data_IF_397979867209
#
_entry.id   IF_397979867209
#
_cell.length_a   1.000
_cell.length_b   1.000
_cell.length_c   1.000
_cell.angle_alpha   90.00
_cell.angle_beta   90.00
_cell.angle_gamma   90.00
#
_symmetry.space_group_name_H-M   'P 1'
#
loop_
_entity.id
_entity.type
_entity.pdbx_description
1 polymer ?
#
# COMPACT_ATOMS: atom_id res chain seq x y z
N UNK A 1 -2.53 -14.29 -0.15
CA UNK A 1 -3.18 -14.04 1.20
C UNK A 1 -2.46 -12.91 2.01
N UNK A 2 -1.08 -12.95 2.12
CA UNK A 2 -0.34 -11.93 2.74
C UNK A 2 -1.07 -10.61 1.93
N UNK A 3 -0.55 -10.96 0.53
CA UNK A 3 -0.98 -9.88 -0.14
C UNK A 3 -2.43 -8.94 0.29
N UNK A 4 -3.25 -9.56 0.71
CA UNK A 4 -4.63 -8.85 0.73
C UNK A 4 -4.35 -8.65 2.28
N UNK A 5 -3.97 -9.07 3.08
CA UNK A 5 -3.59 -8.69 4.58
C UNK A 5 -2.59 -7.37 4.48
N UNK A 6 -1.72 -7.11 3.45
CA UNK A 6 -0.98 -5.80 3.34
C UNK A 6 -1.78 -4.76 2.67
N UNK A 7 -2.35 -5.07 1.78
CA UNK A 7 -3.36 -4.73 1.19
C UNK A 7 -4.30 -3.62 1.60
N UNK A 8 -4.83 -4.44 3.18
CA UNK A 8 -5.49 -3.82 3.98
C UNK A 8 -5.45 -2.46 4.96
N UNK A 9 -3.97 -2.38 5.15
CA UNK A 9 -3.21 -1.18 5.19
C UNK A 9 -3.72 -0.02 5.07
N UNK A 10 -4.33 0.48 3.48
CA UNK A 10 -4.84 1.53 3.09
C UNK A 10 -6.42 2.07 3.33
N UNK A 11 -6.82 0.61 4.14
CA UNK A 11 -8.42 1.03 4.82
C UNK A 11 -8.10 0.99 6.20
N UNK A 12 -7.02 0.87 6.89
CA UNK A 12 -6.75 1.36 7.86
C UNK A 12 -6.42 2.57 8.29
N UNK A 13 -5.83 3.11 7.20
CA UNK A 13 -5.29 4.90 7.34
C UNK A 13 -6.37 5.59 7.91
N UNK A 14 -7.73 5.48 7.20
CA UNK A 14 -8.71 6.83 7.88
C UNK A 14 -9.18 6.22 9.06
N UNK A 15 -9.05 4.79 9.93
CA UNK A 15 -9.76 4.33 10.64
C UNK A 15 -8.65 4.69 12.22
N UNK A 16 -7.41 4.90 11.64
CA UNK A 16 -6.52 4.87 12.68
C UNK A 16 -5.95 7.02 12.57
N UNK A 17 -6.32 7.41 11.60
CA UNK A 17 -6.45 9.00 11.21
C UNK A 17 -7.29 9.38 12.70
N UNK A 18 -8.39 8.81 12.50
CA UNK A 18 -9.63 9.02 13.69
C UNK A 18 -8.96 9.53 14.74
N UNK A 19 -8.61 7.91 15.24
CA UNK A 19 -8.09 8.41 16.99
C UNK A 19 -6.62 8.98 17.53
N UNK A 20 -5.57 9.33 16.38
CA UNK A 20 -4.55 9.75 16.27
C UNK A 20 -4.69 11.42 15.91
N UNK A 21 -5.37 11.61 15.01
CA UNK A 21 -5.71 13.48 14.47
C UNK A 21 -7.13 13.73 14.89
N UNK A 22 -7.77 13.05 15.14
CA UNK A 22 -9.23 13.32 14.99
C UNK A 22 -9.83 13.54 13.90
N UNK A 23 -9.41 13.28 12.65
CA UNK A 23 -9.73 12.71 11.39
C UNK A 23 -10.72 11.88 11.32
N UNK A 24 -12.08 11.92 11.83
CA UNK A 24 -13.25 11.07 11.74
C UNK A 24 -13.81 10.92 10.20
N UNK A 25 -13.81 9.74 9.42
CA UNK A 25 -14.31 9.34 8.52
C UNK A 25 -15.92 9.31 8.08
N UNK A 26 -15.96 10.06 7.33
CA UNK A 26 -17.50 10.29 6.94
C UNK A 26 -18.39 9.34 6.69
N UNK A 27 -19.77 9.58 6.01
CA UNK A 27 -21.02 7.89 5.75
C UNK A 27 -20.40 7.42 4.63
N UNK A 28 -19.64 7.85 3.55
CA UNK A 28 -19.23 7.65 2.14
C UNK A 28 -18.27 6.68 2.90
N UNK A 29 -17.06 7.00 3.57
CA UNK A 29 -16.46 5.90 3.71
C UNK A 29 -16.77 4.44 4.51
N UNK A 30 -17.84 4.34 5.47
CA UNK A 30 -18.35 3.06 6.02
C UNK A 30 -19.03 2.76 5.79
N UNK A 31 -19.56 3.46 4.20
CA UNK A 31 -20.77 2.60 2.85
C UNK A 31 -19.51 1.57 2.09
N UNK A 32 -18.39 2.50 1.06
CA UNK A 32 -17.65 1.78 0.87
C UNK A 32 -16.78 0.73 0.90
N UNK A 33 -16.64 1.09 2.63
CA UNK A 33 -15.25 -0.01 3.26
C UNK A 33 -15.99 -1.66 3.26
N UNK A 34 -17.07 -1.92 3.19
CA UNK A 34 -17.42 -3.46 2.91
C UNK A 34 -17.16 -3.61 1.52
N UNK A 35 -17.48 -2.66 0.68
CA UNK A 35 -17.22 -2.83 -0.82
C UNK A 35 -15.88 -3.42 -1.51
N UNK A 36 -15.14 -2.49 -0.79
CA UNK A 36 -13.67 -2.09 -0.77
C UNK A 36 -12.97 -3.23 -0.22
N UNK A 37 -13.18 -3.91 1.18
CA UNK A 37 -13.22 -4.89 1.73
C UNK A 37 -13.41 -6.75 0.71
N UNK A 38 -14.62 -6.42 0.47
CA UNK A 38 -15.04 -7.52 -0.71
C UNK A 38 -14.00 -7.90 -2.23
N UNK A 39 -13.90 -6.41 -2.45
CA UNK A 39 -13.24 -6.20 -3.98
C UNK A 39 -11.72 -6.56 -3.61
N UNK A 40 -10.81 -6.35 -2.66
CA UNK A 40 -9.52 -6.89 -2.07
C UNK A 40 -9.60 -8.19 -2.08
N UNK A 41 -10.70 -8.69 -1.10
CA UNK A 41 -10.71 -9.99 -0.95
C UNK A 41 -10.47 -10.68 -1.91
N UNK A 42 -11.44 -10.51 -2.95
CA UNK A 42 -11.67 -11.31 -4.62
C UNK A 42 -10.18 -11.35 -5.35
N UNK A 43 -9.66 -10.07 -5.54
CA UNK A 43 -8.36 -9.34 -6.08
C UNK A 43 -7.19 -10.08 -5.57
N UNK A 44 -7.28 -10.58 -4.02
CA UNK A 44 -5.85 -11.18 -3.49
C UNK A 44 -6.35 -12.73 -3.53
N UNK A 45 -7.82 -13.71 -3.62
CA UNK A 45 -8.04 -14.97 -3.35
C UNK A 45 -7.67 -15.70 -4.80
N UNK A 46 -7.07 -16.66 -4.34
CA UNK A 46 -6.46 -17.66 -5.49
C UNK A 46 -6.55 -18.98 -5.25
N UNK A 47 -7.75 -19.36 -4.25
CA UNK A 47 -8.83 -20.64 -4.19
C UNK A 47 -8.87 -21.27 -3.43
N UNK A 48 -7.30 -21.08 -2.71
CA UNK A 48 -7.68 -22.30 -1.45
C UNK A 48 -7.11 -20.58 -0.07
N UNK A 49 -7.90 -21.45 1.11
CA UNK A 49 -7.30 -20.72 2.64
C UNK A 49 -6.85 -21.43 3.49
N UNK A 50 -5.58 -20.82 3.51
CA UNK A 50 -4.35 -21.69 4.46
C UNK A 50 -4.75 -20.89 5.46
N UNK A 51 -4.72 -20.73 6.57
CA UNK A 51 -4.66 -20.16 8.03
C UNK A 51 -3.92 -20.53 8.42
N UNK A 52 -2.36 -19.65 8.13
CA UNK A 52 -0.65 -19.63 8.42
C UNK A 52 -0.05 -19.11 9.50
N UNK A 53 0.64 -19.23 10.23
CA UNK A 53 1.08 -18.18 11.47
C UNK A 53 1.78 -16.96 11.11
N UNK A 54 2.13 -16.90 10.09
CA UNK A 54 2.65 -15.67 9.24
C UNK A 54 1.79 -14.78 8.79
N UNK A 55 0.48 -14.76 9.19
CA UNK A 55 -0.84 -13.74 8.60
C UNK A 55 -0.75 -12.77 10.03
N UNK A 56 -0.36 -12.87 10.80
CA UNK A 56 -0.41 -12.44 12.25
C UNK A 56 0.57 -10.90 11.55
N UNK A 57 2.13 -12.01 10.98
CA UNK A 57 3.01 -10.57 11.07
C UNK A 57 2.73 -10.30 9.74
N UNK A 58 1.73 -10.27 8.72
CA UNK A 58 1.34 -9.01 7.50
C UNK A 58 0.28 -8.23 8.31
N UNK A 59 -0.67 -8.59 9.15
CA UNK A 59 -1.20 -7.69 9.62
C UNK A 59 -1.00 -6.97 10.54
N UNK A 60 0.41 -7.16 11.74
CA UNK A 60 0.75 -6.13 12.06
C UNK A 60 1.62 -5.50 11.22
N UNK A 61 2.24 -5.88 9.86
CA UNK A 61 2.99 -5.06 9.19
C UNK A 61 1.64 -3.76 8.40
N UNK A 62 0.81 -4.68 8.14
CA UNK A 62 -0.32 -3.75 7.00
C UNK A 62 -1.00 -2.28 8.51
N UNK A 63 -0.77 -2.72 9.65
CA UNK A 63 -1.56 -1.68 10.62
C UNK A 63 0.13 -0.69 10.71
N UNK A 64 1.11 -1.35 10.83
CA UNK A 64 2.24 -0.24 10.95
C UNK A 64 2.26 0.47 9.82
N UNK A 65 2.26 0.10 8.41
CA UNK A 65 2.19 0.85 7.15
C UNK A 65 0.94 1.90 7.04
N UNK A 66 0.13 1.62 7.49
CA UNK A 66 -1.09 2.08 7.95
C UNK A 66 -0.94 3.65 8.98
N UNK A 67 -0.03 3.31 9.99
CA UNK A 67 0.52 4.22 11.09
C UNK A 67 1.58 5.44 10.33
N UNK A 68 2.46 4.70 9.72
CA UNK A 68 3.40 5.16 8.95
C UNK A 68 2.99 6.15 7.89
N UNK A 69 2.13 5.70 6.95
CA UNK A 69 1.21 6.28 5.89
C UNK A 69 0.24 7.62 6.54
N UNK A 70 -0.24 7.23 7.82
CA UNK A 70 -0.89 9.00 8.42
C UNK A 70 0.43 9.83 8.79
N UNK A 71 1.20 9.52 9.51
CA UNK A 71 2.15 10.13 10.00
C UNK A 71 3.19 10.82 8.92
N UNK A 72 3.35 10.06 7.54
CA UNK A 72 3.70 10.68 6.44
C UNK A 72 2.90 11.69 5.90
N UNK A 73 1.80 11.48 5.94
CA UNK A 73 1.06 12.86 5.18
C UNK A 73 0.95 13.81 6.24
N UNK A 74 0.69 13.58 7.98
CA UNK A 74 1.20 14.69 8.64
C UNK A 74 2.56 15.20 8.29
N UNK A 75 3.34 14.89 8.15
CA UNK A 75 4.68 15.10 7.93
C UNK A 75 4.79 16.18 6.70
N UNK A 76 4.62 15.71 5.50
CA UNK A 76 4.63 16.14 4.08
C UNK A 76 3.89 17.21 3.94
N UNK A 77 3.07 17.61 4.67
CA UNK A 77 2.59 18.69 4.87
C UNK A 77 3.23 20.05 5.39
N UNK A 78 4.07 19.81 6.48
CA UNK A 78 5.06 20.62 7.07
C UNK A 78 6.16 20.47 6.41
N UNK A 79 6.99 19.29 5.64
CA UNK A 79 8.63 19.42 5.26
C UNK A 79 8.43 19.50 3.79
N UNK A 80 9.67 20.03 3.39
CA UNK A 80 9.78 19.65 1.79
C UNK A 80 9.80 17.83 1.63
N UNK A 81 8.84 17.53 0.38
CA UNK A 81 8.38 15.37 0.16
C UNK A 81 10.05 15.12 0.02
N UNK A 82 11.34 15.56 -0.69
CA UNK A 82 12.66 15.01 -1.24
C UNK A 82 13.40 14.62 -0.07
N UNK A 83 12.99 15.69 1.43
CA UNK A 83 14.00 15.85 2.13
C UNK A 83 12.88 14.83 3.39
N UNK A 84 12.22 14.23 3.51
CA UNK A 84 10.98 13.53 4.22
C UNK A 84 11.27 11.81 3.06
N UNK A 85 11.68 12.04 2.30
CA UNK A 85 11.97 10.88 1.16
C UNK A 85 13.20 10.60 1.48
N UNK A 86 14.08 11.45 1.49
CA UNK A 86 15.36 10.77 1.87
C UNK A 86 15.63 10.27 3.35
N UNK A 87 15.10 11.62 4.40
CA UNK A 87 15.29 10.85 5.65
C UNK A 87 14.84 9.49 5.59
N UNK A 88 13.62 8.90 5.34
CA UNK A 88 12.82 7.65 5.49
C UNK A 88 13.56 6.36 4.55
N UNK A 89 14.29 7.00 3.36
CA UNK A 89 14.79 5.58 3.07
C UNK A 89 16.49 5.82 3.85
N UNK A 90 16.90 6.08 4.01
CA UNK A 90 18.01 6.32 4.95
C UNK A 90 17.75 5.32 6.59
N UNK A 91 16.61 5.71 6.85
CA UNK A 91 17.03 5.04 8.36
C UNK A 91 16.43 3.99 8.00
N UNK A 92 15.31 3.26 6.68
CA UNK A 92 15.40 2.26 6.78
C UNK A 92 15.95 1.47 6.10
N UNK A 93 17.33 1.80 5.08
CA UNK A 93 18.70 1.19 5.08
C UNK A 93 19.31 1.25 5.86
N UNK A 94 19.52 2.12 6.80
CA UNK A 94 20.40 1.95 8.29
C UNK A 94 19.95 0.49 8.80
N UNK A 95 18.98 0.79 9.55
CA UNK A 95 17.89 -0.19 10.30
C UNK A 95 18.07 -1.49 9.38
N UNK A 96 17.96 -1.61 7.95
CA UNK A 96 17.64 -3.35 7.15
C UNK A 96 19.50 -3.48 7.08
N UNK A 97 20.35 -2.32 6.98
CA UNK A 97 22.08 -2.93 6.94
C UNK A 97 22.13 -3.69 8.37
N UNK A 98 21.63 -3.21 9.94
CA UNK A 98 21.98 -3.31 10.66
C UNK A 98 21.21 -4.82 11.22
N UNK A 99 19.96 -4.65 10.90
CA UNK A 99 19.46 -6.37 11.03
C UNK A 99 19.93 -7.26 9.92
N UNK A 100 20.50 -7.40 8.57
CA UNK A 100 21.00 -8.01 7.81
C UNK A 100 22.14 -8.54 8.19
N UNK A 101 23.08 -8.03 8.76
CA UNK A 101 24.29 -7.65 9.79
C UNK A 101 24.45 -9.16 10.64
N UNK A 102 23.04 -8.80 11.66
CA UNK A 102 22.79 -9.81 12.38
C UNK A 102 22.31 -11.01 12.20
N UNK A 103 21.17 -10.61 11.31
CA UNK A 103 20.51 -12.45 11.31
C UNK A 103 20.70 -12.90 9.87
N UNK A 104 21.49 -12.41 8.96
CA UNK A 104 21.38 -12.66 7.40
C UNK A 104 23.21 -12.75 7.14
N UNK A 105 23.27 -14.39 6.77
CA UNK A 105 24.53 -14.43 6.01
C UNK A 105 24.58 -14.04 5.02
N UNK A 106 25.93 -13.45 4.44
CA UNK A 106 26.55 -12.94 3.32
C UNK A 106 26.87 -13.43 2.67
N UNK A 107 27.01 -13.74 0.84
CA UNK A 107 26.87 -14.29 0.11
C UNK A 107 28.37 -13.73 -0.48
N UNK A 108 29.39 -14.58 -0.46
CA UNK A 108 30.59 -14.23 -1.45
C UNK A 108 30.59 -13.74 -2.44
N UNK A 109 30.00 -13.75 -3.39
CA UNK A 109 29.75 -12.80 -4.76
C UNK A 109 28.26 -12.83 -5.28
N UNK A 110 28.34 -11.59 -5.54
CA UNK A 110 26.62 -10.95 -6.08
C UNK A 110 26.82 -11.16 -8.02
N UNK A 111 26.18 -11.64 -8.44
CA UNK A 111 25.69 -11.24 -9.95
C UNK A 111 26.02 -10.21 -10.51
N UNK A 112 26.73 -10.25 -11.69
CA UNK A 112 26.01 -8.04 -12.19
C UNK A 112 24.53 -8.63 -12.40
N UNK A 113 23.47 -9.23 -12.52
CA UNK A 113 22.35 -9.70 -12.61
C UNK A 113 21.52 -8.99 -11.90
N UNK A 114 22.00 -9.30 -10.37
CA UNK A 114 21.38 -9.51 -8.66
C UNK A 114 21.55 -7.81 -8.78
N UNK A 115 22.92 -6.92 -9.10
CA UNK A 115 22.91 -5.52 -8.77
C UNK A 115 22.33 -4.73 -9.82
N UNK A 116 21.99 -5.25 -11.18
CA UNK A 116 21.25 -4.50 -12.26
C UNK A 116 19.47 -4.44 -11.83
N UNK A 117 19.37 -5.76 -11.01
CA UNK A 117 17.83 -5.57 -10.33
C UNK A 117 17.31 -5.12 -9.31
N UNK A 118 18.32 -5.08 -8.36
CA UNK A 118 18.52 -4.40 -7.35
C UNK A 118 18.88 -2.92 -7.32
N UNK A 119 19.65 -2.61 -8.11
CA UNK A 119 19.29 -0.84 -8.45
C UNK A 119 18.50 -0.17 -9.31
N UNK A 120 17.73 -1.30 -9.98
CA UNK A 120 16.19 -0.77 -10.74
C UNK A 120 15.12 -0.37 -9.40
N UNK A 121 15.34 -1.87 -8.71
CA UNK A 121 14.65 -1.64 -7.52
C UNK A 121 14.45 -0.56 -6.16
N UNK A 122 15.68 -0.41 -6.24
CA UNK A 122 16.35 1.00 -4.95
C UNK A 122 15.42 2.32 -5.47
N UNK A 123 16.18 2.23 -6.65
CA UNK A 123 15.82 3.64 -7.87
C UNK A 123 14.50 4.06 -8.17
N UNK A 124 13.61 2.93 -8.84
CA UNK A 124 12.76 3.36 -9.68
C UNK A 124 11.36 2.36 -8.47
N UNK A 125 11.37 1.25 -8.33
CA UNK A 125 10.40 0.91 -7.18
C UNK A 125 10.20 1.44 -5.66
N UNK A 126 11.22 1.92 -5.57
CA UNK A 126 11.36 2.47 -3.89
C UNK A 126 11.67 3.72 -3.87
N UNK A 127 12.49 4.26 -4.95
CA UNK A 127 13.06 5.95 -4.17
C UNK A 127 12.32 6.73 -4.66
N UNK A 128 11.91 6.58 -6.28
CA UNK A 128 11.22 7.34 -6.96
C UNK A 128 9.09 7.13 -6.43
N UNK A 129 9.34 6.15 -6.50
CA UNK A 129 7.81 5.51 -6.05
C UNK A 129 7.40 6.62 -4.74
N UNK A 130 8.18 6.14 -3.50
CA UNK A 130 8.03 6.93 -2.13
C UNK A 130 8.38 8.45 -2.15
N UNK A 131 9.01 9.28 -3.40
CA UNK A 131 8.94 10.21 -3.33
C UNK A 131 7.75 10.97 -3.93
N UNK A 132 7.33 9.64 -5.40
CA UNK A 132 5.37 10.51 -5.59
C UNK A 132 4.62 10.04 -4.76
N UNK A 133 4.75 9.15 -3.91
CA UNK A 133 3.63 9.13 -2.91
C UNK A 133 3.90 9.73 -1.97
N UNK A 134 4.83 10.88 -1.94
CA UNK A 134 5.21 11.71 -0.43
C UNK A 134 4.42 13.26 -1.32
N UNK A 135 4.84 13.64 -2.20
CA UNK A 135 4.33 14.95 -3.13
C UNK A 135 2.60 14.46 -3.52
N UNK A 136 2.14 13.35 -3.70
CA UNK A 136 0.82 13.24 -3.67
C UNK A 136 0.43 13.50 -2.42
N UNK A 137 0.38 13.17 -1.21
CA UNK A 137 0.34 12.98 -0.18
C UNK A 137 0.19 14.47 0.15
N UNK A 138 1.55 15.02 0.42
CA UNK A 138 1.69 16.54 0.31
C UNK A 138 0.23 17.39 -0.08
N UNK A 139 -0.62 16.94 -1.03
CA UNK A 139 -1.77 17.82 -1.50
C UNK A 139 -3.29 16.97 -1.21
N UNK A 140 -3.37 16.24 -0.80
CA UNK A 140 -4.15 15.15 -0.32
C UNK A 140 -5.07 14.83 0.75
N UNK A 141 -5.77 15.24 1.41
CA UNK A 141 -6.42 14.37 2.70
C UNK A 141 -5.77 13.20 2.99
N UNK A 142 -5.25 12.64 4.14
CA UNK A 142 -4.76 11.51 4.19
C UNK A 142 -6.01 9.97 3.89
N UNK A 143 -7.13 10.04 4.32
CA UNK A 143 -8.06 9.03 3.73
C UNK A 143 -7.87 9.25 2.17
N UNK A 144 -8.24 10.37 1.94
CA UNK A 144 -8.18 10.54 0.06
C UNK A 144 -6.86 10.05 -0.42
N UNK A 145 -5.79 9.97 -0.10
CA UNK A 145 -4.56 9.83 -0.81
C UNK A 145 -4.77 7.74 -0.18
N UNK A 146 -5.28 7.72 1.00
CA UNK A 146 -5.26 5.97 0.92
C UNK A 146 -6.14 5.56 0.13
N UNK A 147 -7.20 5.73 0.09
CA UNK A 147 -7.96 5.28 -1.29
C UNK A 147 -7.76 5.22 -2.29
N UNK A 148 -6.88 6.26 -2.58
CA UNK A 148 -6.14 6.04 -3.92
C UNK A 148 -5.32 5.52 -4.08
N UNK A 149 -4.45 4.53 -3.16
CA UNK A 149 -4.05 3.97 -3.35
C UNK A 149 -4.43 2.48 -3.23
N UNK A 150 -5.91 2.43 -2.77
CA UNK A 150 -6.70 0.81 -3.33
C UNK A 150 -6.56 1.10 -4.59
N UNK A 151 -6.09 1.85 -6.11
CA UNK A 151 -6.25 1.74 -7.10
C UNK A 151 -4.45 0.97 -7.36
N UNK A 152 -4.02 0.94 -6.60
CA UNK A 152 -2.04 -0.17 -6.87
C UNK A 152 -2.66 -1.27 -7.33
N UNK A 153 -3.33 -2.21 -6.66
CA UNK A 153 -3.22 -3.55 -7.03
C UNK A 153 -4.32 -4.02 -7.85
N UNK A 154 -5.11 -2.68 -9.11
CA UNK A 154 -6.00 -2.65 -10.01
C UNK A 154 -4.95 -2.37 -10.95
N UNK A 155 -4.16 -1.28 -11.01
CA UNK A 155 -3.16 -1.02 -12.10
C UNK A 155 -1.87 -2.60 -12.19
N UNK A 156 -1.71 -2.85 -11.05
CA UNK A 156 -0.84 -3.84 -10.78
C UNK A 156 -1.35 -5.39 -11.81
N UNK A 157 -2.57 -5.61 -11.18
CA UNK A 157 -3.62 -6.41 -12.68
C UNK A 157 -3.48 -6.26 -14.24
N UNK A 158 -4.09 -5.01 -14.28
CA UNK A 158 -3.88 -4.50 -15.38
C UNK A 158 -2.63 -4.69 -16.27
N UNK A 159 -1.70 -4.39 -15.90
CA UNK A 159 0.01 -4.21 -16.22
C UNK A 159 0.03 -5.82 -16.23
N UNK A 160 0.07 -6.45 -15.37
CA UNK A 160 0.15 -8.21 -15.29
C UNK A 160 -0.34 -8.78 -16.33
N UNK A 161 -1.52 -8.82 -16.92
CA UNK A 161 -2.34 -8.97 -17.80
C UNK A 161 -1.58 -8.43 -19.27
N UNK A 162 -1.51 -7.19 -19.34
CA UNK A 162 -0.90 -6.88 -20.46
C UNK A 162 0.74 -7.23 -20.84
N UNK A 163 1.20 -7.01 -20.08
CA UNK A 163 3.12 -7.37 -20.25
C UNK A 163 2.95 -8.93 -20.07
N UNK A 164 2.23 -9.31 -19.15
CA UNK A 164 3.28 -10.80 -18.85
C UNK A 164 1.54 -12.08 -19.37
N UNK A 165 1.20 -11.47 -20.11
CA UNK A 165 -0.27 -12.31 -20.79
C UNK A 165 -0.98 -13.24 -19.60
N UNK A 166 -0.86 -12.67 -18.53
CA UNK A 166 -1.71 -13.33 -17.34
C UNK A 166 -2.81 -13.79 -17.57
N UNK A 167 -3.40 -14.93 -17.08
CA UNK A 167 -4.89 -14.85 -17.45
C UNK A 167 -5.58 -14.29 -16.52
N UNK A 168 -6.75 -13.61 -16.67
CA UNK A 168 -7.77 -12.74 -15.80
C UNK A 168 -9.04 -13.64 -15.49
N UNK A 169 -8.51 -14.27 -13.87
CA UNK A 169 -9.61 -15.13 -13.81
C UNK A 169 -11.01 -14.25 -13.25
N UNK A 170 -12.56 -14.61 -13.50
CA UNK A 170 -13.44 -13.99 -13.38
C UNK A 170 -13.52 -13.70 -11.61
N UNK A 171 -12.72 -13.83 -10.61
CA UNK A 171 -13.04 -13.53 -9.59
C UNK A 171 -11.87 -11.54 -9.50
N UNK A 172 -11.20 -11.84 -10.10
CA UNK A 172 -10.21 -10.46 -10.10
C UNK A 172 -10.73 -9.74 -10.92
N UNK A 173 -11.73 -10.22 -11.83
CA UNK A 173 -12.78 -8.97 -13.08
C UNK A 173 -13.80 -8.36 -12.00
N UNK A 174 -14.27 -9.54 -10.90
CA UNK A 174 -15.39 -8.59 -10.24
C UNK A 174 -14.71 -7.88 -8.94
N UNK A 175 -13.65 -8.46 -8.49
CA UNK A 175 -12.26 -7.92 -7.92
C UNK A 175 -11.97 -6.38 -7.78
N UNK A 176 -11.69 -6.21 -9.14
CA UNK A 176 -11.24 -5.06 -9.75
C UNK A 176 -12.55 -3.87 -9.74
N UNK A 177 -13.74 -4.24 -9.97
CA UNK A 177 -15.08 -4.10 -10.72
C UNK A 177 -15.44 -3.39 -8.85
N UNK A 178 -15.53 -4.28 -8.04
CA UNK A 178 -15.97 -3.46 -6.29
C UNK A 178 -15.03 -2.56 -6.02
N UNK A 179 -13.62 -2.54 -6.40
CA UNK A 179 -12.89 -1.61 -5.88
C UNK A 179 -13.06 -0.16 -6.47
N UNK A 180 -13.10 -0.39 -7.67
CA UNK A 180 -13.62 0.95 -8.67
C UNK A 180 -15.11 1.45 -7.51
N UNK A 181 -15.71 0.72 -7.77
CA UNK A 181 -17.27 0.91 -6.96
C UNK A 181 -17.25 1.52 -5.73
N UNK A 182 -16.59 0.93 -5.19
CA UNK A 182 -16.42 1.72 -3.76
C UNK A 182 -15.43 3.02 -3.99
N UNK A 183 -14.64 3.23 -4.68
CA UNK A 183 -14.29 4.72 -4.95
C UNK A 183 -14.88 5.52 -5.35
N UNK A 184 -15.85 5.01 -6.67
CA UNK A 184 -17.02 5.98 -6.80
C UNK A 184 -17.69 6.22 -5.55
N UNK A 185 -18.80 5.37 -5.03
CA UNK A 185 -19.07 5.16 -3.98
C UNK A 185 -18.94 6.79 -2.60
N UNK A 186 -17.59 6.65 -2.52
CA UNK A 186 -16.70 7.61 -1.57
C UNK A 186 -16.49 8.71 -2.02
N UNK A 187 -16.76 8.87 -3.05
CA UNK A 187 -16.50 10.48 -4.39
C UNK A 187 -18.07 10.78 -4.35
N UNK A 188 -18.91 10.20 -4.10
CA UNK A 188 -20.17 10.62 -4.06
C UNK A 188 -20.82 12.09 -2.99
N UNK A 189 -21.44 13.30 -3.60
CA UNK A 189 -21.10 14.39 -2.76
C UNK A 189 -22.27 14.48 -2.12
N UNK A 190 -23.31 13.38 -1.99
CA UNK A 190 -24.43 13.56 -1.28
C UNK A 190 -24.72 12.55 -0.50
N UNK A 191 -23.56 11.72 -0.37
CA UNK A 191 -23.14 10.39 0.91
C UNK A 191 -22.09 10.77 1.59
N UNK A 192 -21.62 12.23 1.25
CA UNK A 192 -20.19 12.87 1.97
C UNK A 192 -20.88 13.56 3.26
N UNK A 193 -22.14 13.31 3.50
CA UNK A 193 -22.76 14.27 4.65
C UNK A 193 -22.62 13.70 5.37
#
# INVERSE_FOLDING_TARGET
EGAFIMSLSMLFVPLLAWPLFGLKPNRAFWLSLPVAVLGLFLLSWNGAWHIAPNQLWFLIAAFGLALHFNFNSQCSAKLPPMLLTTLQLFTAGMVGLLLSFFLEAWPQTISLGTWKWFTLSVLLATSLRYLMQTIGQKKAHPANAALLMLLEPVWTLLLSVWFYHESLPFNKIVGCSLLLAALLLYRIPWIQR
#
